data_IF_766320730656
#
_entry.id   IF_766320730656
#
_cell.length_a   1.000
_cell.length_b   1.000
_cell.length_c   1.000
_cell.angle_alpha   90.00
_cell.angle_beta   90.00
_cell.angle_gamma   90.00
#
_symmetry.space_group_name_H-M   'P 1'
#
loop_
_entity.id
_entity.type
_entity.pdbx_description
1 polymer ?
#
# COMPACT_ATOMS: atom_id res chain seq x y z
N UNK A 1 -29.87 42.40 15.51
CA UNK A 1 -29.08 42.48 16.52
C UNK A 1 -27.95 41.51 16.44
N UNK A 2 -26.78 41.53 15.91
CA UNK A 2 -25.95 40.57 15.50
C UNK A 2 -24.98 40.28 16.47
N UNK A 3 -24.88 39.02 17.31
CA UNK A 3 -23.98 38.56 18.32
C UNK A 3 -22.61 38.15 17.39
N UNK A 4 -21.40 39.10 17.61
CA UNK A 4 -20.63 38.42 17.30
C UNK A 4 -19.43 37.46 18.80
N UNK A 5 -19.72 35.98 18.48
CA UNK A 5 -19.24 35.15 19.07
C UNK A 5 -17.62 35.43 18.60
N UNK A 6 -16.71 35.98 19.67
CA UNK A 6 -15.20 35.75 19.86
C UNK A 6 -15.04 34.51 20.22
N UNK A 7 -14.24 33.50 19.34
CA UNK A 7 -13.40 32.66 19.83
C UNK A 7 -12.35 33.15 20.95
N UNK A 8 -12.02 32.47 22.19
CA UNK A 8 -10.53 33.33 22.76
C UNK A 8 -9.68 32.20 22.33
N UNK A 9 -8.57 32.42 22.42
CA UNK A 9 -7.39 31.34 21.94
C UNK A 9 -6.95 30.31 23.28
N UNK A 10 -7.33 29.35 23.55
CA UNK A 10 -6.88 28.12 24.05
C UNK A 10 -5.39 27.97 24.01
N UNK A 11 -4.82 28.68 24.88
CA UNK A 11 -3.32 28.30 25.28
C UNK A 11 -2.81 26.51 25.16
N UNK A 12 -3.02 26.26 24.38
CA UNK A 12 -2.71 24.42 24.74
C UNK A 12 -1.41 24.13 23.33
N UNK A 13 -0.46 25.01 24.02
CA UNK A 13 1.53 24.43 23.45
C UNK A 13 1.38 22.89 22.97
N UNK A 14 1.04 22.45 22.17
CA UNK A 14 1.38 21.21 21.52
C UNK A 14 2.64 21.01 20.55
N UNK A 15 3.81 21.23 21.40
CA UNK A 15 4.89 21.81 20.69
C UNK A 15 6.00 21.73 22.22
N UNK A 16 6.27 21.26 23.02
CA UNK A 16 7.17 21.18 24.00
C UNK A 16 7.49 19.75 23.97
N UNK A 17 8.68 19.89 23.45
CA UNK A 17 9.33 18.24 23.64
C UNK A 17 9.75 18.31 25.20
N UNK A 18 9.54 17.35 26.41
CA UNK A 18 10.27 17.25 26.98
C UNK A 18 11.54 16.26 26.99
N UNK A 19 12.23 16.81 27.27
CA UNK A 19 13.73 15.78 27.14
C UNK A 19 13.50 14.55 28.13
N UNK A 20 13.01 13.26 27.33
CA UNK A 20 13.15 12.09 28.37
C UNK A 20 14.54 12.13 27.94
N UNK A 21 14.65 11.53 29.12
CA UNK A 21 16.42 11.26 29.52
C UNK A 21 15.99 9.55 29.13
N UNK A 22 16.45 9.06 28.03
CA UNK A 22 16.86 8.02 27.57
C UNK A 22 17.90 7.18 28.82
N UNK A 23 17.58 6.93 29.65
CA UNK A 23 18.45 5.98 30.60
C UNK A 23 18.97 4.89 29.53
N UNK A 24 20.19 4.89 29.15
CA UNK A 24 21.13 4.17 28.43
C UNK A 24 21.44 2.11 29.41
N UNK A 25 20.17 1.89 29.66
CA UNK A 25 20.43 0.24 30.00
C UNK A 25 21.83 0.03 29.45
N UNK A 26 22.65 -0.42 29.86
CA UNK A 26 23.55 -0.98 29.03
C UNK A 26 23.52 -2.82 29.55
N UNK A 27 22.90 -3.05 28.43
CA UNK A 27 22.61 -4.73 28.10
C UNK A 27 23.97 -5.05 27.59
N UNK A 28 24.59 -5.65 28.87
CA UNK A 28 25.67 -6.41 28.22
C UNK A 28 25.95 -7.43 27.10
N UNK A 29 26.62 -7.94 26.04
CA UNK A 29 26.48 -9.07 24.98
C UNK A 29 26.62 -10.16 26.10
N UNK A 30 26.05 -11.35 25.46
CA UNK A 30 26.09 -12.39 26.52
C UNK A 30 27.72 -12.83 26.30
N UNK A 31 28.08 -13.42 27.82
CA UNK A 31 29.45 -13.72 27.97
C UNK A 31 29.54 -15.49 27.59
N UNK A 32 30.20 -15.68 26.89
CA UNK A 32 30.63 -16.82 25.73
C UNK A 32 31.51 -17.59 27.35
N UNK A 33 31.72 -18.45 27.91
CA UNK A 33 32.34 -19.22 28.96
C UNK A 33 33.46 -19.60 28.25
N UNK A 34 34.51 -18.88 28.84
CA UNK A 34 35.95 -19.07 28.91
C UNK A 34 36.50 -20.01 28.77
N UNK A 35 37.24 -20.89 27.86
CA UNK A 35 37.73 -22.22 27.34
C UNK A 35 38.95 -21.91 28.71
N UNK A 36 38.69 -22.61 29.65
CA UNK A 36 40.40 -22.73 30.34
C UNK A 36 41.21 -23.28 29.67
N UNK A 37 42.59 -22.11 29.27
CA UNK A 37 44.00 -22.76 29.47
C UNK A 37 44.27 -23.53 29.85
N UNK A 38 44.74 -24.81 29.95
CA UNK A 38 45.25 -25.54 30.48
C UNK A 38 46.99 -25.00 31.23
N UNK A 39 46.88 -24.49 32.03
CA UNK A 39 48.37 -24.13 32.80
C UNK A 39 49.90 -25.13 32.11
N UNK A 40 50.72 -24.10 32.16
CA UNK A 40 51.90 -24.67 31.40
C UNK A 40 52.71 -25.93 32.37
N UNK A 41 52.33 -26.79 31.99
CA UNK A 41 52.92 -27.77 32.50
C UNK A 41 54.51 -28.19 32.26
N UNK A 42 55.04 -28.08 33.42
CA UNK A 42 56.88 -28.03 33.39
C UNK A 42 57.39 -29.11 32.64
N UNK A 43 57.86 -28.91 31.75
CA UNK A 43 58.25 -30.08 30.88
C UNK A 43 59.47 -30.73 31.75
N UNK A 44 59.15 -31.98 32.15
CA UNK A 44 60.86 -32.80 33.21
C UNK A 44 61.23 -33.16 31.48
N UNK A 45 62.34 -33.36 31.40
CA UNK A 45 63.09 -33.67 30.08
C UNK A 45 63.23 -35.12 30.59
N UNK A 46 62.32 -35.95 29.45
CA UNK A 46 62.36 -37.34 29.41
C UNK A 46 63.24 -37.31 28.07
N UNK A 47 64.59 -38.74 28.82
CA UNK A 47 65.52 -38.79 27.60
C UNK A 47 64.52 -40.41 26.72
N UNK A 48 63.64 -39.73 25.47
CA UNK A 48 63.26 -40.72 24.96
C UNK A 48 64.54 -41.25 23.86
N UNK A 49 64.55 -42.18 24.11
CA UNK A 49 65.89 -43.06 23.10
C UNK A 49 65.07 -43.43 21.86
N UNK A 50 65.65 -42.79 20.90
CA UNK A 50 65.13 -42.43 19.38
C UNK A 50 65.70 -43.87 18.58
N UNK A 51 65.02 -45.13 18.67
CA UNK A 51 64.92 -46.04 17.82
C UNK A 51 64.65 -45.44 16.58
N UNK A 52 65.46 -45.09 15.39
CA UNK A 52 64.96 -45.14 14.07
C UNK A 52 64.16 -46.33 13.47
N UNK A 53 63.23 -45.97 13.54
CA UNK A 53 61.88 -46.38 12.81
C UNK A 53 62.45 -45.81 11.21
N UNK A 54 62.58 -46.57 9.97
CA UNK A 54 62.96 -46.12 8.62
C UNK A 54 61.29 -45.48 8.48
N UNK A 55 61.09 -44.53 7.94
CA UNK A 55 59.54 -44.13 7.69
C UNK A 55 59.95 -44.54 6.33
N UNK A 56 58.99 -45.16 5.70
CA UNK A 56 59.10 -45.30 3.72
C UNK A 56 58.38 -44.50 3.43
N UNK A 57 58.62 -43.50 2.95
CA UNK A 57 58.11 -42.25 2.02
C UNK A 57 57.08 -43.05 0.41
N UNK A 58 55.89 -42.95 0.82
CA UNK A 58 54.89 -43.33 -0.10
C UNK A 58 55.22 -42.22 -1.00
N UNK A 59 55.73 -42.31 -2.31
CA UNK A 59 55.92 -41.11 -3.39
C UNK A 59 54.35 -40.76 -3.56
N UNK A 60 53.60 -41.49 -3.61
CA UNK A 60 51.94 -40.58 -4.14
C UNK A 60 51.46 -40.35 -2.78
N UNK A 61 51.90 -40.24 -1.59
CA UNK A 61 51.33 -39.24 -0.96
C UNK A 61 51.85 -37.55 -0.97
N UNK A 62 53.45 -37.36 -1.45
CA UNK A 62 53.78 -36.29 -1.71
C UNK A 62 53.06 -35.74 -2.85
N UNK A 63 52.94 -36.91 -3.70
CA UNK A 63 52.29 -35.84 -4.97
C UNK A 63 50.86 -35.49 -4.56
N UNK A 64 50.24 -35.92 -3.86
CA UNK A 64 48.93 -35.66 -3.42
C UNK A 64 48.94 -34.18 -2.90
N UNK A 65 49.74 -33.87 -1.41
CA UNK A 65 49.87 -33.23 -0.84
C UNK A 65 50.41 -31.81 -1.76
N UNK A 66 51.55 -32.18 -2.92
CA UNK A 66 51.96 -30.99 -3.74
C UNK A 66 50.65 -30.64 -4.49
N UNK A 67 49.83 -31.73 -5.05
CA UNK A 67 48.46 -31.36 -5.95
C UNK A 67 47.90 -30.42 -4.62
N UNK A 68 47.64 -31.23 -3.35
CA UNK A 68 46.33 -29.98 -2.62
C UNK A 68 46.87 -28.57 -2.30
N UNK A 69 48.44 -28.65 -2.14
CA UNK A 69 48.70 -27.13 -1.86
C UNK A 69 48.69 -26.21 -3.01
N UNK A 70 49.19 -26.76 -4.15
CA UNK A 70 48.84 -26.00 -5.29
C UNK A 70 47.58 -25.56 -5.52
N UNK A 71 46.58 -26.46 -5.38
CA UNK A 71 44.91 -26.22 -5.41
C UNK A 71 45.05 -24.60 -4.75
N UNK A 72 45.10 -25.20 -3.31
CA UNK A 72 45.00 -23.87 -2.06
C UNK A 72 45.11 -22.65 -2.37
N UNK A 73 46.65 -22.63 -3.19
CA UNK A 73 47.24 -20.78 -3.63
C UNK A 73 46.56 -20.51 -4.61
N UNK A 74 46.10 -21.56 -5.67
CA UNK A 74 45.37 -21.29 -6.54
C UNK A 74 43.70 -20.38 -5.94
N UNK A 75 43.23 -21.12 -5.31
CA UNK A 75 42.10 -20.49 -4.78
C UNK A 75 42.24 -19.57 -3.89
N UNK A 76 43.15 -19.33 -3.02
CA UNK A 76 43.71 -18.17 -2.40
C UNK A 76 44.16 -17.04 -3.54
N UNK A 77 44.77 -17.09 -4.74
CA UNK A 77 44.93 -16.62 -5.31
C UNK A 77 43.90 -15.46 -6.26
N UNK A 78 43.08 -16.77 -6.25
CA UNK A 78 41.58 -16.33 -6.65
C UNK A 78 40.71 -15.59 -6.14
N UNK A 79 40.84 -15.53 -4.57
CA UNK A 79 39.62 -15.12 -3.64
C UNK A 79 40.42 -13.62 -3.47
N UNK A 80 41.65 -13.40 -3.82
CA UNK A 80 42.30 -12.54 -3.40
C UNK A 80 42.10 -11.08 -4.35
N UNK A 81 42.14 -11.81 -5.75
CA UNK A 81 42.31 -11.16 -6.87
C UNK A 81 40.36 -10.51 -7.01
N UNK A 82 39.36 -11.31 -6.78
CA UNK A 82 38.30 -10.81 -6.66
C UNK A 82 37.55 -10.23 -5.61
N UNK A 83 38.28 -10.02 -4.44
CA UNK A 83 38.05 -9.29 -3.59
C UNK A 83 38.71 -7.61 -3.46
N UNK A 84 39.78 -7.58 -4.92
CA UNK A 84 40.27 -6.49 -4.99
C UNK A 84 39.26 -6.19 -6.34
N UNK A 85 38.89 -7.01 -6.82
CA UNK A 85 37.58 -6.57 -8.00
C UNK A 85 36.64 -5.59 -7.26
N UNK A 86 35.98 -6.45 -6.42
CA UNK A 86 34.66 -6.17 -5.97
C UNK A 86 34.96 -4.78 -4.95
N UNK A 87 35.90 -4.68 -4.73
CA UNK A 87 36.20 -3.50 -3.95
C UNK A 87 36.73 -2.31 -4.95
N UNK A 88 37.10 -2.58 -5.95
CA UNK A 88 37.47 -1.61 -7.36
C UNK A 88 35.51 -1.04 -8.22
N UNK A 89 35.28 -1.96 -8.19
CA UNK A 89 33.95 -1.97 -8.15
C UNK A 89 32.84 -0.95 -7.30
N UNK A 90 32.71 -1.35 -6.51
CA UNK A 90 32.21 -0.59 -5.18
C UNK A 90 32.56 0.63 -4.97
N UNK A 91 34.05 0.98 -4.96
CA UNK A 91 34.12 2.46 -5.06
C UNK A 91 34.24 3.32 -6.59
N UNK A 92 34.16 2.38 -7.61
CA UNK A 92 33.35 3.35 -8.74
C UNK A 92 32.40 3.63 -8.77
N UNK A 93 31.05 2.49 -8.00
CA UNK A 93 29.69 2.78 -7.98
C UNK A 93 29.61 3.90 -7.30
N UNK A 94 30.39 4.07 -5.78
CA UNK A 94 30.09 5.10 -4.59
C UNK A 94 30.36 6.61 -5.07
N UNK A 95 31.37 6.30 -6.50
CA UNK A 95 31.98 7.96 -7.07
C UNK A 95 31.35 8.08 -8.29
N UNK A 96 30.24 7.45 -8.71
CA UNK A 96 28.84 7.75 -9.91
C UNK A 96 28.27 7.95 -9.22
N UNK A 97 27.28 7.87 -8.12
CA UNK A 97 26.48 8.11 -7.40
C UNK A 97 26.22 9.53 -6.99
N UNK A 98 25.66 10.17 -7.48
CA UNK A 98 25.74 11.63 -7.38
C UNK A 98 25.17 12.05 -5.51
N UNK A 99 25.49 12.66 -4.99
CA UNK A 99 25.14 13.25 -4.09
C UNK A 99 23.61 13.59 -4.15
N UNK A 100 22.71 13.24 -4.05
CA UNK A 100 21.16 13.86 -3.77
C UNK A 100 21.45 14.88 -2.55
N UNK A 101 21.43 15.66 -3.34
CA UNK A 101 21.38 17.19 -2.88
C UNK A 101 19.56 17.28 -2.08
N UNK A 102 19.01 16.75 -1.14
CA UNK A 102 18.10 16.99 -0.51
C UNK A 102 17.60 18.45 -0.45
N UNK A 103 16.26 19.01 -1.16
CA UNK A 103 15.47 20.26 -1.07
C UNK A 103 16.21 21.45 -0.08
N UNK A 104 16.91 22.11 0.26
CA UNK A 104 17.12 22.58 1.03
C UNK A 104 16.07 23.96 0.95
N UNK A 105 15.54 23.99 0.13
CA UNK A 105 14.27 25.39 0.17
C UNK A 105 12.91 24.43 -0.01
N UNK A 106 11.56 24.82 0.45
CA UNK A 106 10.57 24.58 0.10
C UNK A 106 10.02 26.01 0.25
N UNK A 107 9.30 26.39 -0.73
CA UNK A 107 8.06 27.48 -1.11
C UNK A 107 6.90 26.78 -0.81
N UNK A 108 6.15 27.07 -0.27
CA UNK A 108 4.65 26.76 -0.15
C UNK A 108 3.72 27.68 -0.56
N UNK A 109 3.29 27.76 -1.79
CA UNK A 109 2.57 28.78 -2.04
C UNK A 109 1.10 28.27 -2.39
N UNK A 110 -0.23 29.24 -2.30
CA UNK A 110 -1.34 28.19 -2.49
C UNK A 110 -1.96 28.21 -4.18
N UNK A 111 -2.01 27.39 -5.01
CA UNK A 111 -2.14 27.16 -6.20
C UNK A 111 -3.95 27.49 -6.49
N UNK A 112 -4.77 26.94 -6.24
CA UNK A 112 -5.91 26.96 -5.58
C UNK A 112 -6.82 26.61 -4.48
N UNK A 113 -8.13 27.38 -4.57
CA UNK A 113 -9.35 26.75 -3.34
C UNK A 113 -10.62 27.10 -3.88
N UNK A 114 -11.52 26.10 -3.54
CA UNK A 114 -12.84 25.11 -4.33
C UNK A 114 -13.41 25.31 -2.89
N UNK A 115 -14.94 25.98 -2.60
CA UNK A 115 -15.47 25.02 -1.79
C UNK A 115 -16.64 24.65 -2.06
N UNK A 116 -16.82 23.26 -1.74
CA UNK A 116 -18.15 22.99 -2.10
C UNK A 116 -19.18 22.76 -1.28
N UNK A 117 -20.30 24.10 -0.98
CA UNK A 117 -21.03 23.90 -0.08
C UNK A 117 -22.24 22.57 -0.26
N UNK A 118 -22.79 22.41 0.31
CA UNK A 118 -23.90 20.75 1.21
C UNK A 118 -23.06 19.52 0.66
N UNK A 119 -21.80 19.85 0.57
CA UNK A 119 -21.04 17.94 0.37
C UNK A 119 -20.37 17.95 1.42
N UNK A 120 -20.39 16.62 2.12
CA UNK A 120 -19.63 16.17 3.12
C UNK A 120 -18.49 15.08 2.52
N UNK A 121 -17.60 14.96 2.76
CA UNK A 121 -16.90 13.60 2.09
C UNK A 121 -16.12 12.75 3.55
N UNK A 122 -16.02 11.56 3.37
CA UNK A 122 -15.03 10.88 4.48
C UNK A 122 -14.00 9.92 3.60
N UNK A 123 -13.94 10.43 1.88
CA UNK A 123 -13.44 9.49 1.38
C UNK A 123 -12.22 10.25 0.92
N UNK A 124 -10.90 9.04 0.69
CA UNK A 124 -9.40 9.69 0.07
C UNK A 124 -10.12 10.26 -1.34
N UNK A 125 -8.63 11.22 -1.48
CA UNK A 125 -8.88 11.28 -3.07
C UNK A 125 -7.98 10.67 -4.14
N UNK A 126 -8.21 10.32 -5.74
CA UNK A 126 -7.36 9.62 -6.43
C UNK A 126 -6.90 10.71 -7.51
N UNK A 127 -5.98 10.68 -7.57
CA UNK A 127 -4.86 11.45 -8.63
C UNK A 127 -5.43 11.06 -10.02
N UNK A 128 -6.32 11.50 -11.00
CA UNK A 128 -5.94 11.18 -12.63
C UNK A 128 -6.19 12.07 -13.85
N UNK A 129 -5.83 12.05 -14.67
CA UNK A 129 -5.55 13.40 -15.83
C UNK A 129 -6.74 12.84 -16.60
N UNK A 130 -8.12 13.21 -16.20
CA UNK A 130 -9.79 12.79 -17.02
C UNK A 130 -9.74 13.67 -18.09
N UNK A 131 -9.26 14.82 -18.33
CA UNK A 131 -9.51 15.51 -19.23
C UNK A 131 -8.45 15.75 -20.28
N UNK A 132 -7.47 14.94 -19.75
CA UNK A 132 -5.94 14.67 -20.97
C UNK A 132 -5.22 15.97 -21.26
N UNK A 133 -5.63 17.11 -20.26
CA UNK A 133 -4.77 17.99 -20.16
C UNK A 133 -3.04 18.15 -19.62
N UNK A 134 -2.88 16.67 -19.56
CA UNK A 134 -1.27 16.55 -18.59
C UNK A 134 -0.66 16.96 -17.40
N UNK A 135 -2.11 17.35 -16.36
CA UNK A 135 -1.84 18.04 -15.19
C UNK A 135 -3.11 17.07 -14.59
N UNK A 136 -2.50 16.31 -13.63
CA UNK A 136 -3.70 14.94 -12.58
C UNK A 136 -4.49 15.94 -11.74
N UNK A 137 -5.83 15.42 -12.39
CA UNK A 137 -7.02 16.06 -11.36
C UNK A 137 -7.53 15.02 -10.13
N UNK A 138 -8.25 15.61 -9.14
CA UNK A 138 -8.79 15.08 -7.94
C UNK A 138 -10.21 14.38 -8.25
N UNK A 139 -10.20 13.11 -7.82
CA UNK A 139 -11.37 12.10 -8.03
C UNK A 139 -11.87 12.10 -6.43
N UNK A 140 -12.90 12.48 -5.85
CA UNK A 140 -13.04 11.65 -4.62
C UNK A 140 -14.94 11.93 -4.37
N UNK A 141 -14.84 10.95 -3.44
CA UNK A 141 -16.45 10.58 -2.71
C UNK A 141 -16.96 11.45 -1.95
N UNK A 142 -18.35 11.97 -1.89
CA UNK A 142 -19.46 12.66 -1.29
C UNK A 142 -20.33 12.07 -0.45
N UNK A 143 -21.00 12.47 0.48
CA UNK A 143 -22.11 12.42 0.96
C UNK A 143 -22.84 14.00 0.35
N UNK A 144 -24.21 14.08 0.93
CA UNK A 144 -25.12 15.41 0.83
C UNK A 144 -25.63 15.33 2.20
N UNK A 145 -25.65 14.53 3.05
CA UNK A 145 -26.72 14.34 4.33
C UNK A 145 -28.39 14.09 3.92
N UNK A 146 -28.33 14.14 2.75
CA UNK A 146 -29.78 13.61 2.53
C UNK A 146 -30.26 12.15 2.39
N UNK A 147 -29.27 11.40 2.86
CA UNK A 147 -29.38 9.77 3.22
C UNK A 147 -30.11 9.46 4.15
N UNK A 148 -30.22 10.39 4.94
CA UNK A 148 -31.22 10.38 5.96
C UNK A 148 -32.39 9.38 5.80
N UNK A 149 -32.81 8.63 7.38
CA UNK A 149 -34.34 8.31 7.13
C UNK A 149 -35.63 9.01 6.66
N UNK A 150 -36.15 8.53 5.65
CA UNK A 150 -37.90 9.89 5.95
C UNK A 150 -36.86 11.44 4.73
N UNK A 151 -36.36 11.29 4.53
CA UNK A 151 -35.69 12.74 3.94
C UNK A 151 -36.63 12.91 2.43
N UNK A 152 -37.82 13.81 2.64
CA UNK A 152 -38.47 14.12 1.30
C UNK A 152 -38.09 14.24 -0.30
N UNK A 153 -38.13 13.76 -1.31
CA UNK A 153 -37.58 13.98 -2.60
C UNK A 153 -37.47 15.32 -2.97
N UNK A 154 -38.02 16.55 -2.57
CA UNK A 154 -38.25 17.69 -2.93
C UNK A 154 -36.58 18.31 -2.16
N UNK A 155 -36.13 17.35 -1.39
CA UNK A 155 -35.09 18.32 -0.98
C UNK A 155 -33.61 18.03 -2.15
N UNK A 156 -33.76 16.69 -2.75
CA UNK A 156 -33.05 17.18 -4.51
C UNK A 156 -33.33 18.44 -5.70
N UNK A 157 -34.60 18.01 -5.73
CA UNK A 157 -35.29 19.34 -6.55
C UNK A 157 -34.44 20.91 -5.81
N UNK A 158 -34.80 21.40 -4.40
CA UNK A 158 -33.97 22.33 -3.73
C UNK A 158 -32.74 22.77 -3.81
N UNK A 159 -31.82 21.85 -3.48
CA UNK A 159 -30.84 21.70 -3.10
C UNK A 159 -29.86 21.39 -4.07
N UNK A 160 -30.15 20.51 -5.22
CA UNK A 160 -29.06 19.38 -6.08
C UNK A 160 -30.05 19.56 -7.69
N UNK A 161 -30.58 20.86 -8.03
CA UNK A 161 -31.66 20.92 -9.49
C UNK A 161 -31.83 19.96 -10.15
N UNK A 162 -32.91 19.23 -8.71
CA UNK A 162 -33.72 18.40 -9.60
C UNK A 162 -33.00 16.70 -10.02
N UNK A 163 -31.80 16.87 -9.18
CA UNK A 163 -31.16 15.69 -10.13
C UNK A 163 -31.53 14.61 -8.66
N UNK A 164 -31.70 13.79 -9.29
CA UNK A 164 -32.34 12.15 -8.52
C UNK A 164 -31.74 11.09 -8.57
N UNK A 165 -30.94 10.05 -8.10
CA UNK A 165 -30.88 10.00 -6.44
C UNK A 165 -30.29 11.29 -6.11
N UNK A 166 -29.62 11.95 -5.24
CA UNK A 166 -29.04 13.45 -4.98
C UNK A 166 -27.90 12.95 -3.34
N UNK A 167 -28.09 11.58 -3.05
CA UNK A 167 -27.84 11.22 -1.49
C UNK A 167 -25.90 11.04 -1.11
N UNK A 168 -25.21 10.84 -2.12
CA UNK A 168 -24.08 11.34 -2.59
C UNK A 168 -23.31 11.05 -4.17
N UNK A 169 -22.14 10.73 -3.91
CA UNK A 169 -21.70 10.53 -5.14
C UNK A 169 -20.01 10.54 -5.15
N UNK A 170 -19.95 10.55 -6.33
CA UNK A 170 -18.01 10.71 -6.81
C UNK A 170 -18.36 12.18 -7.85
N UNK A 171 -16.89 12.79 -7.76
CA UNK A 171 -16.75 13.86 -8.48
C UNK A 171 -15.54 14.09 -8.52
N UNK A 172 -15.08 14.79 -10.23
CA UNK A 172 -13.34 15.73 -10.63
C UNK A 172 -13.38 16.83 -10.63
N UNK A 173 -12.37 17.36 -9.80
CA UNK A 173 -12.17 18.70 -9.99
C UNK A 173 -10.66 18.63 -10.90
N UNK A 174 -10.77 19.79 -11.32
CA UNK A 174 -9.35 20.49 -12.39
C UNK A 174 -8.44 20.49 -11.35
N UNK A 175 -6.92 19.48 -11.75
CA UNK A 175 -5.71 19.69 -11.36
C UNK A 175 -5.39 21.18 -11.11
N UNK A 176 -5.73 22.28 -12.50
CA UNK A 176 -4.71 23.29 -12.63
C UNK A 176 -5.86 24.55 -11.47
N UNK A 177 -6.94 24.27 -11.86
CA UNK A 177 -7.74 25.74 -11.52
C UNK A 177 -8.92 25.23 -10.46
N UNK A 178 -9.00 23.84 -9.51
CA UNK A 178 -10.17 23.18 -9.25
C UNK A 178 -11.41 23.65 -9.05
N UNK A 179 -11.92 23.63 -10.48
CA UNK A 179 -12.90 23.64 -10.86
C UNK A 179 -13.77 22.16 -10.99
N UNK A 180 -15.10 22.26 -11.05
CA UNK A 180 -15.61 21.00 -11.20
C UNK A 180 -15.66 20.61 -12.94
N UNK A 181 -15.03 19.27 -12.99
CA UNK A 181 -14.88 18.58 -14.30
C UNK A 181 -17.00 18.00 -14.57
N UNK A 182 -16.71 17.37 -13.76
CA UNK A 182 -18.37 15.88 -13.61
C UNK A 182 -18.04 15.82 -12.11
N UNK A 183 -19.70 15.17 -12.01
CA UNK A 183 -20.25 15.22 -10.97
C UNK A 183 -21.17 13.93 -11.51
N UNK A 184 -21.08 12.77 -10.57
CA UNK A 184 -22.23 11.43 -10.54
C UNK A 184 -22.43 11.47 -9.02
N UNK A 185 -23.91 11.08 -9.10
CA UNK A 185 -24.46 11.09 -7.94
C UNK A 185 -25.18 9.61 -7.80
N UNK A 186 -25.76 9.14 -6.49
CA UNK A 186 -25.29 7.61 -5.98
C UNK A 186 -26.77 7.57 -5.22
N UNK A 187 -27.43 6.53 -4.72
CA UNK A 187 -28.53 6.37 -3.58
C UNK A 187 -28.02 6.91 -2.42
N UNK A 188 -26.75 6.68 -2.40
CA UNK A 188 -26.41 6.84 -1.08
C UNK A 188 -24.43 7.44 -1.04
N UNK A 189 -23.95 7.58 0.00
CA UNK A 189 -22.46 8.50 -0.14
C UNK A 189 -21.61 7.01 -0.31
N UNK A 190 -20.25 7.61 -1.31
CA UNK A 190 -19.48 6.44 -1.55
C UNK A 190 -18.11 7.06 -0.82
N UNK A 191 -17.45 6.47 0.04
CA UNK A 191 -16.02 6.60 0.53
C UNK A 191 -15.07 5.65 0.49
N UNK A 192 -15.16 4.63 -0.19
CA UNK A 192 -14.42 3.85 -0.99
C UNK A 192 -14.24 4.09 -2.35
N UNK A 193 -12.87 4.82 -2.91
CA UNK A 193 -12.21 4.79 -4.46
C UNK A 193 -11.60 4.58 -4.51
N UNK A 194 -11.55 3.82 -6.15
CA UNK A 194 -10.07 2.99 -6.60
C UNK A 194 -10.75 3.19 -8.16
N UNK A 195 -9.54 4.29 -8.90
CA UNK A 195 -9.31 4.86 -9.92
C UNK A 195 -8.37 4.21 -11.33
N UNK A 196 -8.04 2.99 -11.00
CA UNK A 196 -6.91 2.44 -11.66
C UNK A 196 -6.74 1.66 -12.53
N UNK A 197 -8.38 1.30 -13.31
CA UNK A 197 -8.29 0.67 -14.76
C UNK A 197 -8.96 1.49 -15.50
N UNK A 198 -9.00 1.59 -16.90
CA UNK A 198 -9.55 1.69 -18.20
C UNK A 198 -10.50 0.61 -18.43
N UNK A 199 -12.02 0.75 -17.41
CA UNK A 199 -12.39 -0.40 -17.70
C UNK A 199 -13.44 -0.12 -19.57
N UNK A 200 -13.73 0.86 -19.94
CA UNK A 200 -13.89 1.06 -21.04
C UNK A 200 -13.32 0.92 -22.28
N UNK A 201 -12.17 0.96 -21.92
CA UNK A 201 -11.07 1.23 -23.34
C UNK A 201 -11.03 2.96 -23.75
N UNK A 202 -11.75 3.60 -23.08
CA UNK A 202 -11.21 4.87 -23.89
C UNK A 202 -9.97 5.43 -23.70
N UNK A 203 -8.79 5.06 -23.11
CA UNK A 203 -7.62 5.63 -22.55
C UNK A 203 -7.50 6.48 -21.16
N UNK A 204 -8.74 6.48 -21.17
CA UNK A 204 -8.69 6.74 -19.53
C UNK A 204 -9.34 6.27 -18.18
N UNK A 205 -8.40 6.20 -17.01
CA UNK A 205 -8.77 5.38 -16.05
C UNK A 205 -10.08 5.31 -15.45
N UNK A 206 -11.08 4.74 -15.13
CA UNK A 206 -12.90 4.78 -14.48
C UNK A 206 -12.10 4.37 -13.19
N UNK A 207 -13.47 4.64 -12.49
CA UNK A 207 -13.42 4.72 -11.15
C UNK A 207 -14.54 3.50 -10.50
N UNK A 208 -14.39 2.38 -9.72
CA UNK A 208 -15.15 1.60 -9.01
C UNK A 208 -15.34 3.11 -7.80
N UNK A 209 -16.34 3.23 -7.47
CA UNK A 209 -16.82 3.75 -5.83
C UNK A 209 -18.05 2.90 -5.13
N UNK A 210 -17.35 2.15 -3.80
CA UNK A 210 -17.80 1.72 -2.32
C UNK A 210 -18.43 2.65 -2.00
N UNK A 211 -19.53 2.50 -0.94
CA UNK A 211 -20.66 2.94 0.04
C UNK A 211 -21.34 2.40 0.81
N UNK A 212 -22.06 3.13 1.53
CA UNK A 212 -23.11 2.81 2.04
C UNK A 212 -24.50 2.17 1.29
N UNK A 213 -25.01 1.44 2.14
CA UNK A 213 -26.41 0.30 1.73
C UNK A 213 -26.04 -0.20 0.33
N UNK A 214 -25.49 -0.54 -0.14
CA UNK A 214 -24.76 -1.47 -1.02
C UNK A 214 -24.65 -0.94 -1.87
N UNK A 215 -23.92 0.84 -2.34
CA UNK A 215 -23.71 1.20 -3.19
C UNK A 215 -22.50 0.74 -3.51
N UNK A 216 -22.75 0.50 -4.87
CA UNK A 216 -21.17 -0.03 -5.71
C UNK A 216 -20.88 0.32 -7.27
N UNK A 217 -20.84 1.06 -7.75
CA UNK A 217 -20.88 1.69 -8.92
C UNK A 217 -19.45 1.74 -9.79
N UNK A 218 -19.46 1.47 -10.99
CA UNK A 218 -17.86 1.71 -11.93
C UNK A 218 -18.67 3.11 -12.76
N UNK A 219 -17.87 4.12 -12.37
CA UNK A 219 -17.60 5.64 -13.44
C UNK A 219 -16.84 5.49 -14.39
N UNK A 220 -17.12 6.26 -15.44
CA UNK A 220 -16.11 6.49 -16.16
C UNK A 220 -15.52 7.67 -16.18
N UNK A 221 -13.46 7.44 -15.76
CA UNK A 221 -13.22 8.37 -15.09
C UNK A 221 -13.23 9.95 -15.94
N UNK A 222 -13.26 9.76 -17.23
CA UNK A 222 -13.57 11.29 -18.18
C UNK A 222 -14.69 11.91 -17.85
N UNK A 223 -15.79 11.67 -17.86
CA UNK A 223 -17.05 12.24 -18.14
C UNK A 223 -18.01 12.06 -16.68
N UNK A 224 -17.99 11.16 -15.83
CA UNK A 224 -18.47 10.99 -14.83
C UNK A 224 -19.91 10.41 -15.00
N UNK A 225 -19.60 9.61 -16.22
CA UNK A 225 -21.05 8.81 -16.37
C UNK A 225 -21.05 7.17 -15.83
N UNK A 226 -22.08 6.45 -15.27
CA UNK A 226 -22.25 5.52 -14.76
C UNK A 226 -21.86 4.43 -16.43
N UNK A 227 -20.74 3.54 -16.13
CA UNK A 227 -20.46 2.10 -16.81
C UNK A 227 -21.34 1.19 -16.07
N UNK A 228 -21.28 0.90 -14.76
CA UNK A 228 -21.76 -0.67 -14.67
C UNK A 228 -22.36 -0.36 -12.63
N UNK A 229 -23.42 -0.87 -12.18
CA UNK A 229 -24.02 -0.76 -11.23
C UNK A 229 -24.24 -2.25 -10.39
N UNK A 230 -23.99 -2.38 -9.13
CA UNK A 230 -24.32 -3.53 -8.52
C UNK A 230 -25.70 -3.12 -7.78
N UNK A 231 -26.40 -4.19 -8.05
CA UNK A 231 -28.23 -4.26 -7.98
C UNK A 231 -28.61 -5.50 -8.10
N UNK A 232 -27.25 -6.84 -7.75
CA UNK A 232 -28.32 -7.99 -6.96
C UNK A 232 -29.18 -7.49 -6.04
N UNK A 233 -30.37 -7.97 -5.71
CA UNK A 233 -31.25 -7.84 -4.49
C UNK A 233 -31.11 -8.91 -3.44
N UNK A 234 -31.30 -9.68 -4.30
CA UNK A 234 -30.31 -11.45 -3.36
C UNK A 234 -29.28 -11.59 -2.67
N UNK A 235 -28.51 -10.27 -2.91
CA UNK A 235 -27.13 -10.04 -2.37
C UNK A 235 -26.91 -8.84 -1.17
N UNK A 236 -27.71 -7.77 -2.45
CA UNK A 236 -27.78 -6.57 -1.77
C UNK A 236 -28.85 -6.17 -0.47
N UNK A 237 -28.04 -5.79 0.79
CA UNK A 237 -28.94 -5.46 2.00
C UNK A 237 -28.68 -3.93 2.30
N UNK A 238 -30.14 -2.97 2.70
CA UNK A 238 -29.92 -1.67 2.74
C UNK A 238 -28.97 -1.36 4.20
N UNK A 239 -28.37 -2.40 4.72
CA UNK A 239 -27.54 -1.94 6.07
C UNK A 239 -25.83 -2.28 5.52
N UNK A 240 -25.80 -2.77 4.57
CA UNK A 240 -24.58 -3.16 4.03
C UNK A 240 -24.00 -1.96 3.41
N UNK A 241 -22.37 -2.26 3.81
CA UNK A 241 -21.80 -1.36 3.27
C UNK A 241 -20.41 -2.09 2.29
N UNK A 242 -20.11 -1.35 1.39
CA UNK A 242 -19.34 -1.83 0.64
C UNK A 242 -17.95 -0.79 0.70
N UNK A 243 -16.88 -1.49 0.42
CA UNK A 243 -15.29 -0.94 0.88
C UNK A 243 -14.40 -0.70 -0.34
N UNK A 244 -13.59 -0.15 -0.58
CA UNK A 244 -12.54 0.07 -1.44
C UNK A 244 -12.34 -1.49 -1.97
N UNK A 245 -12.92 -1.27 -3.71
CA UNK A 245 -12.95 -2.16 -4.57
C UNK A 245 -11.43 -2.01 -5.18
N UNK A 246 -10.93 -3.71 -5.51
CA UNK A 246 -9.78 -3.97 -5.64
C UNK A 246 -10.24 -4.46 -7.19
N UNK A 247 -9.51 -3.99 -8.63
CA UNK A 247 -8.91 -4.56 -9.65
C UNK A 247 -7.96 -5.56 -9.56
N UNK A 248 -8.32 -6.89 -10.01
CA UNK A 248 -7.83 -7.98 -9.54
C UNK A 248 -7.47 -8.54 -11.25
N UNK A 249 -6.71 -9.96 -11.40
CA UNK A 249 -6.52 -10.77 -12.46
C UNK A 249 -7.70 -11.56 -13.03
N UNK A 250 -8.06 -11.71 -14.30
CA UNK A 250 -9.36 -12.55 -14.92
C UNK A 250 -8.72 -13.70 -14.26
N UNK A 251 -9.87 -13.74 -13.72
CA UNK A 251 -10.51 -15.19 -12.73
C UNK A 251 -10.60 -16.26 -13.25
N UNK A 252 -12.16 -15.78 -14.29
CA UNK A 252 -12.81 -16.67 -15.23
C UNK A 252 -12.79 -16.88 -16.53
N UNK A 253 -11.19 -15.98 -16.82
CA UNK A 253 -11.03 -16.22 -18.36
C UNK A 253 -11.82 -15.55 -19.21
N UNK A 254 -12.74 -14.98 -18.89
CA UNK A 254 -13.51 -13.91 -20.05
C UNK A 254 -12.83 -12.96 -21.12
N UNK A 255 -11.68 -12.32 -20.43
CA UNK A 255 -10.55 -11.65 -20.75
C UNK A 255 -10.77 -10.46 -20.31
N UNK A 256 -11.97 -9.90 -19.18
CA UNK A 256 -12.10 -9.22 -18.56
C UNK A 256 -11.56 -9.02 -17.32
N UNK A 257 -10.69 -8.28 -16.89
CA UNK A 257 -10.16 -8.17 -15.72
C UNK A 257 -11.44 -8.32 -14.45
N UNK A 258 -11.05 -8.68 -13.64
CA UNK A 258 -12.10 -9.65 -12.24
C UNK A 258 -11.98 -8.01 -10.97
N UNK A 259 -13.05 -8.13 -10.49
CA UNK A 259 -13.64 -7.31 -9.11
C UNK A 259 -13.31 -7.64 -7.90
N UNK A 260 -12.78 -7.72 -6.89
CA UNK A 260 -12.82 -7.85 -5.07
C UNK A 260 -13.22 -6.74 -4.56
N UNK A 261 -13.84 -7.12 -4.04
CA UNK A 261 -14.98 -5.95 -2.85
C UNK A 261 -14.91 -6.79 -1.97
N UNK A 262 -14.61 -6.13 -0.46
CA UNK A 262 -15.08 -6.46 0.61
C UNK A 262 -15.94 -5.85 1.27
N UNK A 263 -17.33 -6.62 2.02
CA UNK A 263 -18.59 -5.82 2.78
C UNK A 263 -18.30 -6.28 3.66
N UNK A 264 -19.52 -5.14 4.82
CA UNK A 264 -19.74 -5.47 5.79
C UNK A 264 -20.83 -4.45 6.42
N UNK A 265 -21.30 -3.95 8.17
CA UNK A 265 -22.64 -3.92 8.45
C UNK A 265 -23.97 -4.69 8.35
N UNK A 266 -23.69 -5.90 8.62
CA UNK A 266 -24.59 -6.44 8.89
C UNK A 266 -23.96 -7.30 10.45
N UNK A 267 -24.24 -6.21 11.56
CA UNK A 267 -24.07 -6.54 12.63
C UNK A 267 -24.60 -7.82 13.40
N UNK A 268 -25.91 -8.62 13.02
CA UNK A 268 -26.74 -9.29 13.06
C UNK A 268 -26.41 -10.93 12.76
N UNK A 269 -25.81 -10.91 11.42
CA UNK A 269 -25.37 -12.20 10.64
C UNK A 269 -24.49 -12.82 11.45
N UNK A 270 -25.19 -13.87 11.69
CA UNK A 270 -24.05 -15.11 12.60
C UNK A 270 -23.09 -15.72 11.40
N UNK A 271 -21.75 -15.54 12.93
CA UNK A 271 -20.28 -15.88 12.25
C UNK A 271 -20.30 -17.27 11.07
N UNK A 272 -19.74 -17.07 10.27
CA UNK A 272 -19.76 -18.33 9.38
C UNK A 272 -20.58 -18.10 8.25
N UNK A 273 -21.62 -17.28 8.26
CA UNK A 273 -22.46 -17.58 6.99
C UNK A 273 -21.38 -16.91 6.03
N UNK A 274 -22.02 -17.19 4.47
CA UNK A 274 -21.49 -16.91 3.87
C UNK A 274 -21.09 -15.75 3.25
N UNK A 275 -20.69 -14.78 3.76
CA UNK A 275 -20.38 -13.14 3.78
C UNK A 275 -19.12 -12.73 3.09
N UNK A 276 -18.11 -13.63 2.78
CA UNK A 276 -16.99 -12.71 1.85
C UNK A 276 -17.51 -13.26 0.47
N UNK A 277 -17.60 -12.51 -0.92
CA UNK A 277 -18.09 -12.31 -1.98
C UNK A 277 -17.75 -12.18 -2.85
N UNK A 278 -16.41 -12.76 -3.39
CA UNK A 278 -15.64 -12.22 -5.17
C UNK A 278 -17.31 -11.70 -5.69
N UNK A 279 -17.04 -10.32 -6.13
CA UNK A 279 -17.70 -9.73 -7.28
C UNK A 279 -16.79 -9.55 -8.66
N UNK A 280 -17.40 -10.92 -9.67
CA UNK A 280 -16.72 -10.74 -10.64
C UNK A 280 -17.63 -9.81 -11.87
N UNK A 281 -16.88 -8.87 -12.20
CA UNK A 281 -17.68 -8.33 -13.41
C UNK A 281 -18.20 -8.95 -14.94
N UNK A 282 -19.06 -9.44 -14.90
CA UNK A 282 -18.98 -10.03 -16.19
C UNK A 282 -20.26 -8.99 -17.01
N UNK A 283 -19.95 -9.16 -18.30
CA UNK A 283 -20.11 -8.68 -19.08
C UNK A 283 -22.28 -8.64 -19.48
N UNK A 284 -22.56 -7.55 -19.45
CA UNK A 284 -24.45 -7.08 -19.85
C UNK A 284 -25.02 -8.04 -18.76
N UNK A 285 -24.86 -9.63 -18.37
CA UNK A 285 -25.65 -10.48 -17.53
C UNK A 285 -25.14 -11.91 -16.60
N UNK A 286 -24.89 -11.07 -15.65
CA UNK A 286 -24.84 -11.97 -14.38
C UNK A 286 -23.66 -12.34 -13.28
N UNK A 287 -24.22 -11.49 -11.89
CA UNK A 287 -23.15 -11.79 -10.90
C UNK A 287 -22.69 -12.90 -10.86
N UNK A 288 -21.60 -13.32 -11.09
CA UNK A 288 -20.89 -14.45 -10.41
C UNK A 288 -19.96 -14.44 -9.37
N UNK A 289 -21.04 -15.04 -7.96
CA UNK A 289 -20.14 -15.19 -6.79
C UNK A 289 -19.35 -15.78 -6.43
N UNK A 290 -18.50 -15.82 -6.13
CA UNK A 290 -17.76 -17.32 -5.10
C UNK A 290 -17.43 -16.25 -3.57
N UNK A 291 -17.67 -17.71 -2.87
CA UNK A 291 -17.22 -17.47 -1.44
C UNK A 291 -15.92 -17.68 -1.65
N UNK A 292 -15.32 -17.09 -0.48
CA UNK A 292 -13.91 -17.53 -0.18
C UNK A 292 -13.88 -18.24 1.30
N UNK A 293 -13.64 -19.69 1.58
CA UNK A 293 -13.32 -20.63 2.70
C UNK A 293 -12.32 -19.85 3.26
N UNK A 294 -12.59 -19.56 4.50
CA UNK A 294 -11.30 -18.81 5.61
C UNK A 294 -10.69 -20.36 6.00
N UNK A 295 -9.64 -20.61 5.62
CA UNK A 295 -8.49 -21.95 6.10
C UNK A 295 -9.00 -21.34 7.76
N UNK A 296 -9.28 -22.70 8.65
CA UNK A 296 -9.25 -22.76 10.11
C UNK A 296 -7.61 -22.95 10.45
#
# INVERSE_FOLDING_TARGET
MAHTFKLEPTDDDYCSEKKDEFKKNQTTPPIIPGTEIPSKEKRIPTKINLKQRKFKVNTLGCITYIIVTTISIVIVGYLIIKHQLTNQLQSNLNAKTPKIKGCDHIEVEDVWATTLPKLLTESAFRLSDVNKDGIPDFIFGFATGVDGYSIPKIVCDIYFNGTFPCYGGMMALNGEDGKELWRYYTDHEIFGINCNADLNSDGVNDCLGGGRAGVFDAVNGRTGTLLWKFKDKLVKNSIMNLYTAHIIDDLDKDGILDVLAIHGGDPLSEPGLLVFRLISMCDTYMDTFYPFYSCD
#
